data_IF_251945456517
#
_entry.id   IF_251945456517
#
_cell.length_a   1.000
_cell.length_b   1.000
_cell.length_c   1.000
_cell.angle_alpha   90.00
_cell.angle_beta   90.00
_cell.angle_gamma   90.00
#
_symmetry.space_group_name_H-M   'P 1'
#
loop_
_entity.id
_entity.type
_entity.pdbx_description
1 polymer ?
#
# COMPACT_ATOMS: atom_id res chain seq x y z
N UNK A 1 6.35 -11.02 5.59
CA UNK A 1 6.83 -9.98 4.18
C UNK A 1 6.54 -8.05 4.68
N UNK A 2 5.42 -8.07 5.63
CA UNK A 2 5.33 -6.94 6.35
C UNK A 2 5.60 -7.07 7.84
N UNK A 3 7.18 -7.79 7.86
CA UNK A 3 7.65 -7.76 9.73
C UNK A 3 8.63 -6.14 9.66
N UNK A 4 8.36 -5.77 10.67
CA UNK A 4 8.99 -4.81 11.05
C UNK A 4 7.95 -3.20 10.69
N UNK A 5 7.12 -3.43 9.83
CA UNK A 5 6.43 -2.06 9.60
C UNK A 5 5.16 -1.78 10.22
N UNK A 6 4.91 -0.38 10.27
CA UNK A 6 3.61 -0.30 11.22
C UNK A 6 2.30 -0.47 10.53
N UNK A 7 1.60 -1.26 11.14
CA UNK A 7 0.08 -1.69 10.23
C UNK A 7 -0.85 -1.94 11.30
N UNK A 8 -2.50 -1.37 11.36
CA UNK A 8 -3.41 -1.93 11.84
C UNK A 8 -4.32 -2.75 11.01
N UNK A 9 -4.83 -4.13 11.51
CA UNK A 9 -5.83 -5.18 11.12
C UNK A 9 -6.40 -5.14 12.59
N UNK A 10 -7.79 -5.61 12.04
CA UNK A 10 -8.80 -6.43 12.64
C UNK A 10 -9.08 -8.35 12.62
N UNK A 11 -9.06 -8.86 13.45
CA UNK A 11 -9.33 -10.25 13.26
C UNK A 11 -9.92 -10.32 12.48
N UNK A 12 -11.17 -9.97 11.93
CA UNK A 12 -12.33 -10.24 11.36
C UNK A 12 -12.22 -9.63 9.54
N UNK A 13 -11.47 -8.51 10.19
CA UNK A 13 -11.44 -7.87 8.99
C UNK A 13 -10.74 -8.15 7.64
N UNK A 14 -11.04 -8.12 6.39
CA UNK A 14 -10.73 -8.46 4.84
C UNK A 14 -9.74 -7.44 4.74
N UNK A 15 -9.15 -6.26 5.58
CA UNK A 15 -8.16 -5.11 4.72
C UNK A 15 -7.72 -5.00 6.63
N UNK A 16 -6.01 -4.61 5.50
CA UNK A 16 -5.11 -3.78 6.68
C UNK A 16 -4.94 -2.75 6.02
N UNK A 17 -4.66 -1.85 6.98
CA UNK A 17 -3.79 -0.78 6.77
C UNK A 17 -2.28 -0.64 7.12
N UNK A 18 -1.63 -0.05 6.42
CA UNK A 18 -0.16 -0.16 6.29
C UNK A 18 0.06 1.84 6.55
N UNK A 19 0.95 1.85 7.48
CA UNK A 19 1.31 3.29 7.42
C UNK A 19 2.74 3.53 6.35
N UNK A 20 2.51 4.39 5.97
CA UNK A 20 3.59 5.07 5.24
C UNK A 20 4.79 5.15 5.66
N UNK A 21 5.98 5.62 5.49
CA UNK A 21 7.24 7.21 5.57
C UNK A 21 6.52 7.96 5.18
N UNK A 22 6.71 9.27 6.17
CA UNK A 22 6.49 10.65 5.98
C UNK A 22 6.50 11.44 4.50
N UNK A 23 7.84 10.69 3.63
CA UNK A 23 8.51 11.23 2.61
C UNK A 23 7.87 10.41 1.50
N UNK A 24 6.69 9.65 1.60
CA UNK A 24 6.00 8.65 0.61
C UNK A 24 4.53 9.25 0.73
N UNK A 25 4.35 10.13 -0.04
CA UNK A 25 2.28 10.28 -0.23
C UNK A 25 1.91 9.05 -0.92
N UNK A 26 1.04 8.96 0.13
CA UNK A 26 -0.22 7.91 -0.05
C UNK A 26 -0.59 7.72 -1.60
N UNK A 27 -1.19 8.59 -2.10
CA UNK A 27 -1.63 8.66 -3.66
C UNK A 27 -0.76 8.19 -4.51
N UNK A 28 0.90 9.14 -4.43
CA UNK A 28 1.89 8.43 -5.33
C UNK A 28 2.27 7.24 -5.29
N UNK A 29 2.30 6.72 -3.66
CA UNK A 29 2.51 5.21 -3.73
C UNK A 29 1.33 4.01 -4.20
N UNK A 30 0.08 4.42 -4.15
CA UNK A 30 -0.91 4.10 -4.71
C UNK A 30 -0.47 3.90 -6.65
N UNK A 31 -0.22 5.06 -7.10
CA UNK A 31 -0.30 5.25 -8.62
C UNK A 31 1.48 4.11 -8.43
N UNK A 32 2.10 4.36 -8.06
CA UNK A 32 3.67 3.59 -8.28
C UNK A 32 3.39 2.14 -8.15
N UNK A 33 2.46 1.63 -7.10
CA UNK A 33 1.64 0.56 -6.72
C UNK A 33 1.50 -0.14 -7.67
N UNK A 34 0.22 0.38 -8.76
CA UNK A 34 -0.44 0.11 -9.56
C UNK A 34 0.50 -0.07 -10.83
N UNK A 35 1.74 0.80 -11.18
CA UNK A 35 2.73 0.70 -12.57
C UNK A 35 3.19 -0.66 -12.34
N UNK A 36 3.25 -1.42 -11.16
CA UNK A 36 3.82 -2.79 -10.81
C UNK A 36 2.48 -3.88 -11.08
N UNK A 37 2.11 -3.80 -11.43
CA UNK A 37 0.20 -4.32 -11.14
C UNK A 37 -0.36 -5.09 -9.63
N UNK A 38 0.20 -3.95 -9.05
CA UNK A 38 -0.86 -4.17 -7.48
C UNK A 38 -1.67 -2.85 -7.35
N UNK A 39 -2.82 -3.19 -6.91
CA UNK A 39 -3.79 -2.33 -6.69
C UNK A 39 -3.94 -2.23 -5.34
N UNK A 40 -3.98 -1.01 -4.66
CA UNK A 40 -4.19 -0.72 -3.39
C UNK A 40 -4.92 0.79 -3.33
N UNK A 41 -5.20 0.61 -2.32
CA UNK A 41 -6.16 2.45 -2.14
C UNK A 41 -5.16 3.31 -0.81
N UNK A 42 -5.26 4.52 -1.56
CA UNK A 42 -4.39 5.87 -0.44
C UNK A 42 -5.60 5.81 0.77
N UNK A 43 -5.22 6.53 1.79
CA UNK A 43 -6.55 6.78 2.81
C UNK A 43 -6.96 7.88 2.65
N UNK A 44 -6.35 9.00 1.30
CA UNK A 44 -7.13 10.19 1.13
C UNK A 44 -8.89 9.82 0.45
N UNK A 45 -8.80 8.92 -0.19
CA UNK A 45 -9.92 8.32 -0.87
C UNK A 45 -10.82 7.57 0.34
N UNK A 46 -10.42 7.63 1.42
CA UNK A 46 -11.50 7.43 2.97
C UNK A 46 -11.70 9.21 3.95
N UNK A 47 -10.59 9.79 3.48
CA UNK A 47 -11.53 11.30 4.10
C UNK A 47 -12.85 11.84 3.40
N UNK A 48 -13.06 12.68 4.82
CA UNK A 48 -14.30 13.27 4.54
C UNK A 48 -14.34 14.75 4.96
N UNK A 49 -14.79 15.44 4.01
CA UNK A 49 -14.86 16.59 4.17
C UNK A 49 -13.37 17.51 4.18
N UNK A 50 -13.45 18.54 4.70
CA UNK A 50 -11.82 19.27 4.42
C UNK A 50 -10.43 18.48 5.64
N UNK A 51 -11.44 17.30 6.13
CA UNK A 51 -9.94 16.91 7.26
C UNK A 51 -8.89 16.13 6.60
N UNK A 52 -7.75 16.51 6.82
CA UNK A 52 -6.54 15.70 6.43
C UNK A 52 -6.14 14.07 7.11
N UNK A 53 -6.09 13.50 5.78
CA UNK A 53 -5.98 11.71 6.35
C UNK A 53 -4.58 11.59 6.89
N UNK A 54 -4.68 10.56 7.69
CA UNK A 54 -3.55 9.89 8.05
C UNK A 54 -2.55 9.02 6.68
N UNK A 55 -1.07 9.40 6.63
CA UNK A 55 -0.36 8.60 5.80
C UNK A 55 -0.74 7.40 5.50
N UNK A 56 -1.69 6.14 5.13
CA UNK A 56 -1.42 4.88 5.34
C UNK A 56 -1.94 4.15 3.78
N UNK A 57 -2.28 3.48 3.42
CA UNK A 57 -2.82 2.29 2.70
C UNK A 57 -3.38 1.70 2.90
N UNK A 58 -4.98 0.92 2.46
CA UNK A 58 -5.68 -0.02 2.47
C UNK A 58 -4.85 -1.10 1.50
N UNK A 59 -5.14 -2.28 2.02
CA UNK A 59 -4.43 -3.86 1.55
C UNK A 59 -5.91 -4.73 1.20
N UNK A 60 -6.13 -4.85 0.61
CA UNK A 60 -7.36 -6.15 0.56
C UNK A 60 -6.64 -7.42 0.82
N UNK A 61 -6.67 -8.53 1.90
CA UNK A 61 -6.31 -9.35 1.85
C UNK A 61 -6.94 -10.87 1.21
N UNK A 62 -8.31 -9.95 0.88
CA UNK A 62 -9.22 -11.63 0.08
C UNK A 62 -9.49 -10.88 -1.31
N UNK A 63 -8.85 -10.24 -2.14
CA UNK A 63 -9.00 -9.65 -3.27
C UNK A 63 -7.73 -10.25 -4.00
N UNK A 64 -6.69 -10.63 -3.25
CA UNK A 64 -5.80 -11.75 -4.32
C UNK A 64 -6.97 -13.15 -4.82
N UNK A 65 -6.27 -13.91 -5.50
CA UNK A 65 -7.01 -15.07 -6.11
C UNK A 65 -6.07 -16.09 -5.48
N UNK A 66 -4.98 -15.94 -4.54
CA UNK A 66 -4.47 -17.75 -3.99
C UNK A 66 -3.54 -16.40 -2.93
N UNK A 67 -3.02 -17.27 -1.83
CA UNK A 67 -2.07 -16.62 -0.96
C UNK A 67 -0.73 -16.78 -1.61
N UNK A 68 -0.49 -17.16 -2.61
CA UNK A 68 0.61 -17.10 -3.66
C UNK A 68 0.75 -15.77 -4.37
N UNK A 69 -0.54 -15.16 -5.22
CA UNK A 69 -0.64 -14.00 -5.83
C UNK A 69 -0.34 -12.58 -4.71
N UNK A 70 -1.08 -12.82 -3.04
CA UNK A 70 -1.03 -12.24 -2.27
C UNK A 70 0.27 -11.57 -1.66
N UNK A 71 1.14 -12.41 -1.34
CA UNK A 71 2.17 -12.75 -1.17
C UNK A 71 3.20 -11.99 -1.93
N UNK A 72 3.24 -11.92 -3.14
CA UNK A 72 3.55 -11.25 -4.53
C UNK A 72 3.70 -10.11 -4.30
N UNK A 73 2.13 -9.86 -4.42
CA UNK A 73 2.02 -8.25 -4.35
C UNK A 73 2.27 -7.60 -2.84
N UNK A 74 2.23 -8.37 -2.04
CA UNK A 74 2.92 -7.61 -0.15
C UNK A 74 4.37 -7.81 -1.07
N UNK A 75 5.47 -8.40 -1.61
CA UNK A 75 6.77 -8.61 -1.62
C UNK A 75 6.92 -6.91 -2.60
N UNK A 76 5.94 -6.76 -3.44
CA UNK A 76 6.05 -5.49 -4.39
C UNK A 76 5.84 -4.23 -3.34
N UNK A 77 4.90 -3.91 -2.76
CA UNK A 77 4.59 -3.23 -1.64
C UNK A 77 5.47 -3.21 -0.79
N UNK A 78 6.44 -4.08 -0.46
CA UNK A 78 7.79 -4.29 0.82
C UNK A 78 8.84 -3.23 0.03
N UNK A 79 9.01 -3.83 -1.26
CA UNK A 79 10.28 -3.36 -1.95
C UNK A 79 10.15 -1.71 -2.43
N UNK A 80 8.71 -1.60 -2.73
CA UNK A 80 8.27 -0.03 -3.05
C UNK A 80 8.78 0.96 -1.19
N UNK A 81 8.36 0.50 -0.17
CA UNK A 81 9.15 0.95 0.91
C UNK A 81 9.55 1.06 1.15
N UNK A 82 11.03 -0.15 1.19
CA UNK A 82 12.12 0.10 1.31
C UNK A 82 12.73 1.04 -0.09
N UNK A 83 12.16 0.96 -1.20
CA UNK A 83 12.92 2.00 -2.11
C UNK A 83 14.04 1.68 -2.96
N UNK A 84 13.63 -0.08 -3.07
CA UNK A 84 14.96 -0.93 -3.93
C UNK A 84 13.68 -0.63 -5.25
N UNK A 85 12.80 -0.12 -5.60
CA UNK A 85 11.96 -0.05 -6.64
C UNK A 85 11.46 1.27 -6.54
N UNK A 86 11.61 2.33 -8.15
CA UNK A 86 10.38 3.53 -7.88
C UNK A 86 9.28 3.31 -8.77
N UNK A 87 8.72 4.85 -9.13
CA UNK A 87 7.83 4.53 -9.79
C UNK A 87 8.24 4.09 -11.12
N UNK A 88 7.24 2.93 -12.21
CA UNK A 88 7.54 2.63 -13.40
C UNK A 88 8.06 3.89 -14.05
N UNK A 89 7.56 5.28 -13.86
CA UNK A 89 7.96 6.66 -14.87
C UNK A 89 9.37 7.32 -14.46
N UNK A 90 10.10 6.80 -13.97
CA UNK A 90 11.47 7.25 -12.89
C UNK A 90 13.07 6.79 -13.88
N UNK A 91 13.05 6.76 -15.10
CA UNK A 91 14.18 7.12 -15.47
C UNK A 91 14.14 8.80 -15.69
N UNK A 92 14.92 9.13 -15.05
CA UNK A 92 15.40 11.07 -15.65
C UNK A 92 16.49 10.43 -15.84
#
# INVERSE_FOLDING_TARGET
VLDGYEYRYEKDSMFLWLRLPDEQAAAEFEKSAAGFGVNIVSSEKFAVGGSVPPNYIRISLSGAENRKELHKGLTVIQRLLDGEIGSPEGIL
#
